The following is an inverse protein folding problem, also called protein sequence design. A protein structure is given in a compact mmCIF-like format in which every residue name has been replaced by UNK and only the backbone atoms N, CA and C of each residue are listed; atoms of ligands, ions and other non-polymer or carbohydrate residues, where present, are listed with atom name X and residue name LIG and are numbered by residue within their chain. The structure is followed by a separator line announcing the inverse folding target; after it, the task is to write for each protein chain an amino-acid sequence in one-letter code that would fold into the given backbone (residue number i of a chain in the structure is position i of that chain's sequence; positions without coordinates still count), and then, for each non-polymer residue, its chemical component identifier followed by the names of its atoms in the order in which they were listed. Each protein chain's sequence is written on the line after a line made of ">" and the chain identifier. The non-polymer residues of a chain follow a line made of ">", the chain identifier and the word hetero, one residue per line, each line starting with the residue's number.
data_IF_480308427883
#
_entry.id   IF_480308427883
#
_cell.length_a   1.000
_cell.length_b   1.000
_cell.length_c   1.000
_cell.angle_alpha   90.00
_cell.angle_beta   90.00
_cell.angle_gamma   90.00
#
_symmetry.space_group_name_H-M   'P 1'
#
loop_
_entity.id
_entity.type
_entity.pdbx_description
1 polymer ?
#
# COMPACT_ATOMS: atom_id res chain seq x y z
N UNK A 1 3.40 24.83 1.42
CA UNK A 1 3.72 24.56 0.52
C UNK A 1 3.02 24.06 -1.05
N UNK A 2 2.63 24.21 -1.73
CA UNK A 2 1.75 23.86 -3.11
C UNK A 2 2.44 22.89 -4.01
N UNK A 3 1.89 21.83 -3.28
CA UNK A 3 2.29 20.20 -3.83
C UNK A 3 1.93 20.33 -5.70
N UNK A 4 3.27 20.06 -6.54
CA UNK A 4 2.28 20.37 -8.05
C UNK A 4 1.35 18.79 -8.29
N UNK A 5 0.38 19.19 -8.81
CA UNK A 5 -0.40 18.33 -9.65
C UNK A 5 0.75 17.10 -10.63
N UNK A 6 1.97 17.50 -11.00
CA UNK A 6 2.79 16.31 -11.41
C UNK A 6 2.91 15.47 -10.53
N UNK A 7 3.33 15.97 -9.40
CA UNK A 7 3.82 15.12 -8.26
C UNK A 7 3.31 14.05 -8.12
N UNK A 8 1.98 14.49 -7.48
CA UNK A 8 0.41 13.07 -7.60
C UNK A 8 0.65 12.17 -8.24
N UNK A 9 0.71 12.87 -9.89
CA UNK A 9 0.25 12.17 -10.83
C UNK A 9 1.55 11.21 -11.22
N UNK A 10 2.99 11.98 -11.17
CA UNK A 10 3.81 11.06 -10.99
C UNK A 10 4.18 9.64 -10.55
N UNK A 11 3.78 9.72 -8.69
CA UNK A 11 3.54 8.80 -7.80
C UNK A 11 2.37 7.74 -8.29
N UNK A 12 1.41 8.47 -8.72
CA UNK A 12 0.18 7.00 -8.94
C UNK A 12 0.42 6.36 -9.92
N UNK A 13 0.92 6.91 -11.31
CA UNK A 13 1.39 6.37 -12.53
C UNK A 13 2.71 5.28 -11.95
N UNK A 14 3.65 6.19 -11.01
CA UNK A 14 4.67 5.34 -11.13
C UNK A 14 4.69 4.06 -10.35
N UNK A 15 3.40 4.07 -9.47
CA UNK A 15 2.96 2.79 -8.54
C UNK A 15 2.26 1.83 -9.50
N UNK A 16 1.55 2.33 -10.67
CA UNK A 16 0.96 1.40 -11.32
C UNK A 16 2.24 0.75 -12.28
N UNK A 17 3.20 1.66 -12.68
CA UNK A 17 4.00 1.05 -13.47
C UNK A 17 4.94 -0.55 -12.79
N UNK A 18 5.25 0.41 -11.76
CA UNK A 18 6.37 -0.73 -11.11
C UNK A 18 5.06 -1.79 -10.72
N UNK A 19 3.70 -1.92 -9.84
CA UNK A 19 3.16 -2.87 -10.06
C UNK A 19 2.22 -4.01 -11.45
N UNK A 20 2.35 -3.11 -12.24
CA UNK A 20 1.98 -3.93 -13.74
C UNK A 20 3.40 -4.80 -14.26
N UNK A 21 4.69 -4.23 -13.43
CA UNK A 21 5.82 -5.09 -14.05
C UNK A 21 5.91 -6.38 -13.36
N UNK A 22 5.40 -6.03 -11.62
CA UNK A 22 5.41 -6.91 -10.50
C UNK A 22 4.46 -8.16 -11.25
N UNK A 23 3.35 -7.89 -11.40
CA UNK A 23 1.88 -8.63 -11.59
C UNK A 23 2.13 -9.96 -12.27
N UNK A 24 2.99 -10.23 -13.20
CA UNK A 24 3.60 -11.11 -13.96
C UNK A 24 4.43 -12.34 -13.18
N UNK A 25 5.08 -11.41 -12.16
CA UNK A 25 6.08 -12.76 -11.50
C UNK A 25 5.23 -12.80 -9.90
N UNK A 26 4.37 -11.96 -9.25
CA UNK A 26 3.85 -12.27 -8.61
C UNK A 26 3.96 -13.49 -7.69
N UNK A 27 3.98 -13.77 -6.79
CA UNK A 27 3.96 -14.97 -6.08
C UNK A 27 4.80 -16.53 -6.52
N UNK A 28 5.67 -15.93 -7.27
CA UNK A 28 6.72 -17.17 -8.02
C UNK A 28 8.21 -16.84 -7.23
N UNK A 29 8.95 -18.19 -6.94
CA UNK A 29 10.46 -17.85 -6.82
C UNK A 29 11.29 -17.62 -8.08
N UNK A 30 12.57 -16.97 -7.11
CA UNK A 30 13.19 -16.52 -8.11
C UNK A 30 14.02 -17.72 -9.75
N UNK A 31 13.58 -19.01 -9.04
CA UNK A 31 14.31 -19.91 -10.02
C UNK A 31 13.05 -19.92 -11.02
N UNK A 32 11.77 -20.11 -11.40
CA UNK A 32 11.04 -19.88 -12.04
C UNK A 32 10.98 -18.76 -12.89
N UNK A 33 11.48 -17.55 -12.25
CA UNK A 33 11.07 -16.48 -13.05
C UNK A 33 12.17 -16.58 -13.92
N UNK A 34 13.46 -17.17 -13.39
CA UNK A 34 14.99 -17.50 -14.49
C UNK A 34 14.15 -18.37 -15.54
N UNK A 35 13.19 -19.14 -15.31
CA UNK A 35 13.22 -20.13 -16.23
C UNK A 35 12.35 -19.96 -16.85
N UNK A 36 11.58 -18.94 -16.85
CA UNK A 36 10.83 -18.11 -18.34
C UNK A 36 11.20 -16.95 -18.55
N UNK A 37 12.15 -16.32 -17.91
CA UNK A 37 12.64 -15.03 -18.31
C UNK A 37 14.13 -14.75 -18.56
N UNK A 38 15.24 -15.93 -18.43
CA UNK A 38 16.34 -15.96 -18.48
C UNK A 38 16.72 -15.32 -17.52
N UNK A 39 18.70 -15.72 -17.24
CA UNK A 39 19.54 -15.50 -15.70
C UNK A 39 19.05 -14.06 -14.84
N UNK A 40 18.98 -12.73 -15.83
CA UNK A 40 18.11 -11.57 -15.48
C UNK A 40 17.14 -11.52 -15.06
N UNK A 41 15.95 -12.25 -15.08
CA UNK A 41 14.50 -12.37 -14.75
C UNK A 41 14.13 -11.48 -15.54
N UNK A 42 12.61 -11.00 -15.22
CA UNK A 42 11.54 -9.95 -16.15
C UNK A 42 12.19 -8.69 -16.32
N UNK A 43 12.97 -8.02 -17.39
CA UNK A 43 13.78 -6.84 -17.76
C UNK A 43 12.62 -6.38 -18.26
N UNK A 44 11.03 -6.40 -18.64
CA UNK A 44 10.32 -5.18 -19.25
C UNK A 44 9.24 -5.97 -19.30
N UNK A 45 8.33 -5.12 -19.68
CA UNK A 45 6.71 -5.41 -19.57
C UNK A 45 6.04 -6.81 -19.93
N UNK A 46 5.75 -7.60 -19.09
CA UNK A 46 4.57 -9.19 -19.70
C UNK A 46 3.76 -8.48 -20.44
N UNK A 47 2.96 -8.36 -21.59
CA UNK A 47 1.72 -7.77 -22.10
C UNK A 47 0.64 -9.48 -22.21
N UNK A 48 -0.43 -8.86 -21.79
CA UNK A 48 -1.83 -9.95 -21.89
C UNK A 48 -2.59 -8.76 -23.14
N UNK A 49 -2.54 -8.97 -23.96
CA UNK A 49 -3.68 -8.33 -25.19
C UNK A 49 -2.58 -6.86 -25.73
N UNK A 50 -1.32 -7.04 -25.56
CA UNK A 50 -0.39 -5.79 -25.80
C UNK A 50 -0.89 -4.48 -24.83
N UNK A 51 -1.44 -4.70 -23.23
CA UNK A 51 -1.52 -4.29 -22.49
C UNK A 51 -0.57 -4.58 -21.17
N UNK A 52 0.14 -3.95 -20.67
CA UNK A 52 0.52 -4.46 -19.01
C UNK A 52 -0.42 -3.96 -17.95
N UNK A 53 -0.84 -5.23 -17.61
CA UNK A 53 -2.14 -5.13 -16.52
C UNK A 53 -1.24 -4.86 -14.80
N UNK A 54 -2.08 -4.23 -14.32
CA UNK A 54 -2.00 -3.32 -12.79
C UNK A 54 -3.02 -5.01 -12.11
N UNK A 55 -2.37 -5.25 -10.81
CA UNK A 55 -3.06 -5.74 -9.48
C UNK A 55 -4.28 -4.89 -8.99
N UNK A 56 -4.70 -5.51 -8.18
CA UNK A 56 -5.66 -5.19 -7.08
C UNK A 56 -5.23 -4.72 -6.13
N UNK A 57 -3.60 -4.25 -6.14
CA UNK A 57 -2.99 -3.33 -5.35
C UNK A 57 -2.92 -1.89 -6.25
N UNK A 58 -2.49 -1.50 -7.23
CA UNK A 58 -2.92 -0.02 -7.86
C UNK A 58 -4.13 0.21 -7.58
N UNK A 59 -5.17 -1.33 -7.81
CA UNK A 59 -6.84 -1.07 -7.92
C UNK A 59 -7.39 -0.19 -6.70
N UNK A 60 -6.79 -1.11 -5.16
CA UNK A 60 -7.18 -0.60 -4.21
C UNK A 60 -6.76 0.41 -3.72
N UNK A 61 -5.87 1.45 -4.13
CA UNK A 61 -4.87 2.57 -3.96
C UNK A 61 -5.64 3.82 -4.68
N UNK A 62 -6.07 3.45 -5.91
CA UNK A 62 -7.00 4.25 -6.61
C UNK A 62 -8.02 4.78 -5.80
N UNK A 63 -8.92 3.44 -5.31
CA UNK A 63 -10.42 3.70 -4.41
C UNK A 63 -10.06 4.39 -3.41
N UNK A 64 -9.28 4.12 -2.72
CA UNK A 64 -8.54 4.77 -1.67
C UNK A 64 -8.17 6.58 -1.97
N UNK A 65 -7.53 6.94 -2.47
CA UNK A 65 -7.87 7.82 -3.06
C UNK A 65 -9.26 8.74 -4.15
N UNK A 66 -10.10 7.61 -4.20
CA UNK A 66 -11.25 8.40 -4.64
C UNK A 66 -12.35 8.22 -3.27
N UNK A 67 -12.42 7.51 -2.67
CA UNK A 67 -12.83 8.31 -1.45
C UNK A 67 -12.48 8.91 -0.39
N UNK A 68 -11.12 9.35 -0.40
CA UNK A 68 -10.93 10.72 0.19
C UNK A 68 -11.43 11.72 -0.63
N UNK A 69 -10.95 11.92 -1.93
CA UNK A 69 -12.00 12.71 -2.77
C UNK A 69 -13.11 12.94 -2.43
N UNK A 70 -14.71 11.82 -2.21
CA UNK A 70 -15.52 11.71 -1.95
C UNK A 70 -15.72 12.46 -0.49
N UNK A 71 -15.30 11.88 0.23
CA UNK A 71 -15.28 12.29 1.76
C UNK A 71 -14.82 13.89 1.99
N UNK A 72 -13.75 14.48 1.08
CA UNK A 72 -13.67 15.76 0.91
C UNK A 72 -14.67 16.84 0.60
N UNK A 73 -15.32 16.05 -0.97
CA UNK A 73 -15.91 16.68 -1.62
C UNK A 73 -17.43 16.89 -0.71
N UNK A 74 -17.97 15.79 -0.03
CA UNK A 74 -19.30 16.15 1.44
C UNK A 74 -19.17 17.14 1.50
N UNK A 75 -18.16 16.95 2.85
CA UNK A 75 -17.67 17.78 3.56
C UNK A 75 -18.17 18.91 3.18
N UNK A 76 -17.27 19.37 2.40
CA UNK A 76 -17.70 21.18 1.87
C UNK A 76 -18.71 21.02 1.24
N UNK A 77 -19.06 20.04 0.71
CA UNK A 77 -20.72 20.69 0.39
C UNK A 77 -21.80 20.69 1.44
N UNK A 78 -22.22 19.82 3.05
CA UNK A 78 -22.68 20.14 3.95
C UNK A 78 -22.01 20.52 5.03
N UNK A 79 -20.92 21.62 4.71
CA UNK A 79 -20.16 22.33 6.00
C UNK A 79 -20.02 21.47 7.21
N UNK A 80 -19.69 20.05 7.09
CA UNK A 80 -19.70 18.97 7.84
C UNK A 80 -18.50 17.97 7.64
N UNK A 81 -17.45 17.41 8.09
CA UNK A 81 -16.68 16.20 7.69
C UNK A 81 -16.68 15.58 8.79
N UNK A 82 -17.14 14.30 8.38
CA UNK A 82 -16.95 12.90 8.96
C UNK A 82 -15.82 12.32 8.52
N UNK A 83 -15.15 11.62 9.58
CA UNK A 83 -14.01 10.52 9.58
C UNK A 83 -14.03 10.05 7.85
N UNK A 84 -12.47 10.42 7.19
CA UNK A 84 -11.84 9.61 5.97
C UNK A 84 -12.11 8.47 5.75
N UNK A 85 -11.94 7.93 6.85
CA UNK A 85 -12.18 6.75 6.92
C UNK A 85 -13.39 5.47 6.91
N UNK A 86 -14.50 6.20 7.08
CA UNK A 86 -15.70 6.22 6.56
C UNK A 86 -15.78 6.05 4.76
N UNK A 87 -15.49 7.13 3.98
CA UNK A 87 -15.60 7.22 2.82
C UNK A 87 -14.39 6.22 1.69
N UNK A 88 -13.46 6.29 2.53
CA UNK A 88 -12.29 5.33 2.13
C UNK A 88 -13.03 3.77 2.03
N UNK A 89 -13.37 3.67 3.51
CA UNK A 89 -14.15 1.86 3.07
C UNK A 89 -15.66 1.91 2.35
N UNK A 90 -16.11 2.78 2.28
CA UNK A 90 -17.18 2.86 1.09
C UNK A 90 -16.63 2.92 -0.16
N UNK A 91 -15.37 3.21 -0.32
CA UNK A 91 -15.06 3.32 -1.93
C UNK A 91 -14.37 1.58 -1.88
N UNK A 92 -13.65 1.01 -0.40
CA UNK A 92 -13.24 -0.34 -0.87
C UNK A 92 -14.40 -1.45 -0.91
N UNK A 93 -15.66 -1.06 -0.33
CA UNK A 93 -16.50 -2.22 0.08
C UNK A 93 -17.21 -1.87 -2.20
N UNK A 94 -16.86 -0.73 -2.52
CA UNK A 94 -17.81 -0.68 -4.01
C UNK A 94 -16.78 -1.74 -5.23
N UNK A 95 -15.66 -1.08 -4.65
CA UNK A 95 -14.27 -1.74 -5.45
C UNK A 95 -14.40 -3.43 -5.25
N UNK A 96 -14.60 -3.81 -3.56
CA UNK A 96 -14.66 -5.55 -4.00
C UNK A 96 -16.14 -5.67 -4.07
N UNK A 97 -16.51 -5.38 -4.90
CA UNK A 97 -18.22 -5.90 -5.59
C UNK A 97 -17.98 -5.95 -7.24
N UNK A 98 -16.66 -5.29 -7.15
CA UNK A 98 -16.35 -5.79 -9.00
C UNK A 98 -14.86 -6.74 -9.07
N UNK A 99 -14.70 -6.93 -7.82
CA UNK A 99 -14.10 -8.30 -7.90
C UNK A 99 -14.40 -9.92 -7.54
N UNK A 100 -16.22 -9.40 -7.62
CA UNK A 100 -17.27 -10.63 -7.06
C UNK A 100 -18.10 -11.07 -8.74
N UNK A 101 -18.21 -12.35 -8.60
CA UNK A 101 -19.08 -12.38 -9.77
C UNK A 101 -20.32 -11.92 -10.02
N UNK A 102 -21.02 -11.46 -9.03
CA UNK A 102 -22.26 -10.54 -8.60
C UNK A 102 -22.87 -9.50 -9.04
N UNK A 103 -21.89 -8.61 -10.15
CA UNK A 103 -22.42 -7.56 -10.28
C UNK A 103 -22.53 -6.17 -9.48
N UNK A 104 -22.62 -5.24 -9.77
CA UNK A 104 -22.19 -3.65 -9.27
C UNK A 104 -23.77 -3.32 -8.49
N UNK A 105 -23.48 -2.98 -7.61
CA UNK A 105 -24.83 -2.17 -6.65
C UNK A 105 -25.04 -1.29 -7.29
N UNK A 106 -26.62 -1.66 -7.09
CA UNK A 106 -27.53 -0.39 -7.66
C UNK A 106 -26.75 1.01 -7.88
N UNK A 107 -26.71 1.38 -6.38
CA UNK A 107 -26.19 2.76 -6.14
C UNK A 107 -24.51 2.61 -5.79
N UNK A 108 -23.70 3.51 -6.81
CA UNK A 108 -22.36 3.93 -6.37
C UNK A 108 -22.07 5.34 -6.32
N UNK A 109 -21.04 5.42 -5.57
CA UNK A 109 -20.60 6.41 -5.09
C UNK A 109 -19.63 7.19 -5.66
N UNK A 110 -18.53 5.35 -5.64
CA UNK A 110 -17.37 5.68 -6.47
C UNK A 110 -17.19 6.02 -8.32
N UNK A 111 -16.74 6.81 -8.82
CA UNK A 111 -16.81 7.51 -10.18
C UNK A 111 -15.75 6.14 -10.96
N UNK A 112 -14.61 5.70 -10.39
CA UNK A 112 -13.97 4.70 -10.66
C UNK A 112 -14.51 3.41 -11.12
N UNK A 113 -16.04 3.28 -10.42
CA UNK A 113 -16.13 1.98 -11.12
C UNK A 113 -16.53 1.84 -12.42
N UNK A 114 -16.27 3.08 -13.33
CA UNK A 114 -16.95 2.66 -14.63
C UNK A 114 -15.57 2.74 -15.30
N UNK A 115 -14.09 3.11 -14.66
CA UNK A 115 -12.84 2.60 -15.42
C UNK A 115 -12.71 0.68 -15.42
N UNK A 116 -12.95 0.14 -16.77
CA UNK A 116 -13.24 -0.82 -16.78
C UNK A 116 -11.37 -1.63 -16.29
N UNK A 117 -10.38 -0.86 -16.37
CA UNK A 117 -9.10 -1.40 -16.19
C UNK A 117 -8.77 -1.51 -14.60
N UNK A 118 -10.03 -0.68 -13.77
CA UNK A 118 -9.68 -0.28 -12.38
C UNK A 118 -10.49 -1.52 -11.95
N UNK A 119 -11.44 -2.09 -12.81
CA UNK A 119 -12.28 -3.08 -12.01
C UNK A 119 -12.43 -4.87 -12.47
N UNK A 120 -10.88 -4.64 -13.31
CA UNK A 120 -10.59 -6.27 -13.60
C UNK A 120 -10.61 -7.32 -12.55
N UNK A 121 -10.64 -8.56 -12.34
CA UNK A 121 -10.74 -9.39 -11.36
C UNK A 121 -9.74 -9.55 -11.28
N UNK A 122 -8.22 -9.21 -10.28
CA UNK A 122 -6.95 -9.25 -9.87
C UNK A 122 -7.11 -9.86 -8.32
N UNK A 123 -7.75 -9.26 -7.42
CA UNK A 123 -7.92 -9.91 -6.07
C UNK A 123 -7.76 -11.24 -5.82
N UNK A 124 -6.38 -11.82 -5.63
CA UNK A 124 -6.64 -13.00 -5.26
C UNK A 124 -6.57 -13.31 -3.59
N UNK A 125 -6.99 -12.45 -2.97
CA UNK A 125 -7.12 -12.40 -1.11
C UNK A 125 -8.71 -12.46 -0.87
N UNK A 126 -9.03 -13.48 -0.80
CA UNK A 126 -10.17 -13.76 -0.51
C UNK A 126 -10.85 -13.19 0.81
N UNK A 127 -9.58 -13.22 1.95
CA UNK A 127 -10.04 -13.05 3.06
C UNK A 127 -9.94 -11.25 3.23
N UNK A 128 -9.49 -10.51 2.39
CA UNK A 128 -9.60 -9.18 2.13
C UNK A 128 -10.81 -8.73 1.49
N UNK A 129 -11.54 -9.52 0.68
CA UNK A 129 -12.88 -9.48 0.37
C UNK A 129 -14.02 -9.97 0.99
N UNK A 130 -13.45 -10.69 2.16
CA UNK A 130 -14.21 -11.05 3.20
C UNK A 130 -14.95 -10.12 4.02
N UNK A 131 -13.36 -9.21 4.84
CA UNK A 131 -13.85 -7.95 5.59
C UNK A 131 -14.19 -7.16 4.91
N UNK A 132 -14.19 -6.68 3.42
CA UNK A 132 -14.57 -5.87 3.19
C UNK A 132 -16.26 -5.62 2.84
N UNK A 133 -16.77 -7.30 2.74
CA UNK A 133 -18.29 -7.61 2.37
C UNK A 133 -19.12 -7.65 3.90
N UNK A 134 -18.30 -7.42 4.84
CA UNK A 134 -18.96 -7.53 6.34
C UNK A 134 -20.04 -6.61 6.22
N UNK A 135 -21.13 -6.52 6.48
CA UNK A 135 -22.52 -5.73 6.93
C UNK A 135 -21.99 -4.91 8.30
N UNK A 136 -22.00 -3.62 7.84
CA UNK A 136 -21.01 -2.27 9.07
C UNK A 136 -21.89 -2.17 9.80
N UNK A 137 -23.47 -2.23 9.93
CA UNK A 137 -24.01 -2.18 10.60
C UNK A 137 -24.36 -3.03 11.67
N UNK A 138 -23.87 -4.25 11.57
CA UNK A 138 -23.87 -5.37 12.40
C UNK A 138 -22.67 -5.80 12.85
N UNK A 139 -21.53 -5.25 11.99
CA UNK A 139 -20.11 -5.85 12.23
C UNK A 139 -19.50 -3.80 12.26
N UNK A 140 -18.69 -3.60 13.14
CA UNK A 140 -17.91 -2.47 13.20
C UNK A 140 -17.20 -2.46 12.65
N UNK A 141 -16.53 -1.23 12.03
CA UNK A 141 -15.19 -1.62 11.04
C UNK A 141 -14.08 -1.79 11.97
N UNK A 142 -12.91 -2.67 11.17
CA UNK A 142 -11.99 -3.00 11.43
C UNK A 142 -10.85 -1.54 12.17
N UNK A 143 -10.55 -0.86 12.94
CA UNK A 143 -9.71 -0.52 13.55
C UNK A 143 -7.91 -0.84 14.01
N UNK A 144 -6.91 0.00 14.48
CA UNK A 144 -5.78 -0.90 14.98
C UNK A 144 -6.20 -0.77 16.27
N UNK A 145 -7.15 0.08 16.86
CA UNK A 145 -7.56 -0.19 18.50
C UNK A 145 -8.27 -1.67 18.88
N UNK A 146 -9.26 -2.18 17.46
CA UNK A 146 -10.15 -2.85 17.38
C UNK A 146 -10.43 -3.94 16.24
N UNK A 147 -9.44 -4.85 16.28
CA UNK A 147 -8.84 -5.48 14.96
C UNK A 147 -9.87 -6.06 14.74
N UNK A 148 -10.52 -7.05 13.86
CA UNK A 148 -11.46 -7.82 13.44
C UNK A 148 -10.79 -9.02 12.71
N UNK A 149 -9.74 -8.65 12.35
CA UNK A 149 -8.62 -10.42 12.04
C UNK A 149 -7.45 -10.47 12.54
N UNK A 150 -6.71 -11.28 12.22
CA UNK A 150 -5.43 -11.03 12.51
C UNK A 150 -4.58 -11.12 11.10
N UNK A 151 -4.89 -10.61 9.97
CA UNK A 151 -4.65 -11.18 9.16
C UNK A 151 -3.44 -9.95 8.71
N UNK A 152 -1.80 -10.39 8.51
CA UNK A 152 -0.60 -9.58 8.20
C UNK A 152 -0.10 -9.20 6.91
N UNK A 153 -0.60 -9.56 6.11
CA UNK A 153 -0.60 -9.89 4.99
C UNK A 153 -0.46 -8.85 3.86
N UNK A 154 0.32 -8.31 2.69
CA UNK A 154 0.41 -6.56 2.23
C UNK A 154 -0.58 -5.94 1.48
N UNK A 155 -1.09 -7.28 1.56
CA UNK A 155 -2.91 -6.82 0.47
C UNK A 155 -3.40 -5.68 0.07
N UNK A 156 -3.46 -4.98 1.67
CA UNK A 156 -3.82 -3.75 1.82
C UNK A 156 -2.93 -2.41 1.76
N UNK A 157 -1.67 -2.58 1.79
CA UNK A 157 -0.88 -2.18 2.56
C UNK A 157 -0.84 -0.46 1.21
N UNK A 158 -0.62 -0.81 0.14
CA UNK A 158 -0.53 0.55 -1.04
C UNK A 158 -2.36 1.00 -0.89
N UNK A 159 -3.19 0.75 -0.51
CA UNK A 159 -3.68 1.57 -0.01
C UNK A 159 -3.49 2.93 0.57
N UNK A 160 -2.67 2.76 2.02
CA UNK A 160 -1.80 3.71 2.55
C UNK A 160 -1.29 4.57 1.79
N UNK A 161 -0.69 3.98 0.45
CA UNK A 161 -0.35 5.42 -0.05
C UNK A 161 -0.73 6.67 -0.51
N UNK A 162 -2.74 6.00 -0.27
CA UNK A 162 -3.58 7.96 -1.31
C UNK A 162 -3.41 8.11 0.65
N UNK A 163 -3.64 7.38 1.43
CA UNK A 163 -3.67 8.76 2.51
C UNK A 163 -1.96 8.85 2.91
N UNK A 164 -1.46 8.89 2.48
CA UNK A 164 -0.08 9.83 2.41
C UNK A 164 0.22 10.65 1.85
N UNK A 165 -0.62 10.66 0.25
CA UNK A 165 -0.97 11.64 -0.64
C UNK A 165 -1.44 12.87 -0.97
N UNK A 166 -2.58 12.25 0.18
CA UNK A 166 -3.62 13.11 1.00
C UNK A 166 -3.32 14.36 1.91
N UNK A 167 -2.04 14.04 2.18
CA UNK A 167 -1.23 14.83 3.48
C UNK A 167 -1.58 16.45 3.13
N UNK A 168 -1.97 17.32 3.66
CA UNK A 168 -1.60 18.70 3.54
C UNK A 168 -1.48 19.52 4.55
N UNK A 169 -0.19 20.18 5.00
CA UNK A 169 0.56 20.19 6.14
C UNK A 169 -0.23 21.48 6.68
N UNK A 170 -0.67 22.32 5.87
CA UNK A 170 -1.87 23.74 6.19
C UNK A 170 -3.18 23.43 6.98
N UNK A 171 -3.38 21.88 6.31
CA UNK A 171 -5.18 21.47 6.87
C UNK A 171 -5.41 19.88 7.71
N UNK A 172 -3.94 18.96 7.28
CA UNK A 172 -4.18 18.20 7.87
C UNK A 172 -2.77 18.04 8.89
N UNK A 173 -2.60 17.32 10.26
CA UNK A 173 -1.53 17.01 10.35
C UNK A 173 -1.10 16.17 10.00
N UNK A 174 0.81 15.98 10.10
CA UNK A 174 1.06 14.70 9.92
C UNK A 174 0.95 13.44 10.92
N UNK A 175 0.47 13.63 12.20
CA UNK A 175 -0.35 12.39 13.01
C UNK A 175 -1.21 11.62 12.61
N UNK A 176 -2.30 12.91 11.77
CA UNK A 176 -3.77 12.46 11.13
C UNK A 176 -3.49 11.90 9.79
N UNK A 177 -2.84 12.14 9.04
CA UNK A 177 -2.35 11.42 8.10
C UNK A 177 -1.16 9.95 8.18
N UNK A 178 -0.70 9.64 9.17
CA UNK A 178 -0.51 8.36 9.14
C UNK A 178 -1.02 7.76 10.50
N UNK A 179 -1.98 8.29 11.24
CA UNK A 179 -2.66 7.31 11.93
C UNK A 179 -3.70 6.76 10.75
N UNK A 180 -4.47 8.05 9.92
CA UNK A 180 -4.92 7.14 8.40
C UNK A 180 -4.21 6.00 8.01
N UNK A 181 -2.91 6.25 7.71
CA UNK A 181 -2.36 5.06 7.24
C UNK A 181 -2.92 3.70 7.61
N UNK A 182 -2.62 3.82 8.88
CA UNK A 182 -2.60 2.30 9.76
C UNK A 182 -4.33 2.08 9.67
N UNK A 183 -5.36 2.82 9.55
CA UNK A 183 -6.97 2.63 9.73
C UNK A 183 -7.14 2.27 8.81
N UNK A 184 -6.32 2.49 7.18
CA UNK A 184 -7.01 2.22 5.46
C UNK A 184 -6.51 1.06 5.77
N UNK A 185 -5.12 0.35 6.21
CA UNK A 185 -4.55 -0.48 6.33
C UNK A 185 -5.64 -1.88 6.98
N UNK A 186 -6.13 -1.59 8.42
CA UNK A 186 -6.63 -1.70 9.09
C UNK A 186 -8.27 -2.43 8.73
N UNK A 187 -8.46 -1.76 8.06
CA UNK A 187 -10.10 -2.15 7.54
C UNK A 187 -10.19 -3.15 6.87
N UNK A 188 -9.15 -3.97 6.74
CA UNK A 188 -8.87 -5.25 6.24
C UNK A 188 -8.20 -6.75 6.58
N UNK A 189 -6.44 -5.61 7.05
CA UNK A 189 -5.80 -6.34 7.55
C UNK A 189 -5.47 -5.58 9.10
N UNK A 190 -5.68 -6.57 9.93
CA UNK A 190 -6.09 -6.27 11.65
C UNK A 190 -4.70 -6.56 11.79
N UNK A 191 -3.57 -7.33 11.83
CA UNK A 191 -2.52 -7.63 12.67
C UNK A 191 -1.73 -6.47 12.71
N UNK A 192 -0.89 -6.28 13.97
CA UNK A 192 -0.14 -4.73 14.21
C UNK A 192 1.35 -4.56 12.57
N UNK A 193 1.50 -5.58 12.67
CA UNK A 193 2.97 -6.04 11.40
C UNK A 193 2.08 -5.30 10.53
N UNK A 194 0.74 -5.17 9.50
CA UNK A 194 0.49 -4.67 8.53
C UNK A 194 -0.26 -3.33 8.49
N UNK A 195 -0.56 -2.65 10.13
CA UNK A 195 -1.32 -1.58 9.97
C UNK A 195 -0.19 -0.52 10.53
N UNK A 196 0.90 -1.12 11.39
CA UNK A 196 1.99 -0.07 11.72
C UNK A 196 2.99 0.43 10.25
N UNK A 197 2.93 -0.97 9.30
CA UNK A 197 3.34 -0.82 8.23
C UNK A 197 2.83 0.09 7.27
N UNK A 198 1.83 0.20 7.00
CA UNK A 198 0.55 0.88 6.75
C UNK A 198 0.77 2.90 7.29
N UNK A 199 0.97 3.20 8.35
CA UNK A 199 1.63 4.16 8.88
C UNK A 199 2.97 4.66 8.40
N UNK A 200 3.40 3.61 8.75
CA UNK A 200 5.71 3.81 8.23
C UNK A 200 5.28 4.40 6.13
N UNK A 201 4.30 3.24 5.44
CA UNK A 201 4.53 3.85 4.52
C UNK A 201 3.36 5.12 3.95
N UNK A 202 2.60 5.72 4.75
CA UNK A 202 1.76 6.43 5.03
C UNK A 202 2.51 8.43 4.94
N UNK A 203 3.71 7.94 6.10
CA UNK A 203 4.33 8.77 6.80
C UNK A 203 5.54 9.16 5.33
N UNK A 204 6.10 8.35 4.78
CA UNK A 204 7.03 8.31 4.39
C UNK A 204 6.17 9.39 2.79
N UNK A 205 5.33 8.89 2.09
CA UNK A 205 4.61 9.18 0.91
C UNK A 205 4.46 10.50 1.53
N UNK A 206 3.75 11.02 2.30
CA UNK A 206 3.87 12.67 3.11
C UNK A 206 5.06 13.67 3.39
N UNK A 207 6.11 12.91 3.62
CA UNK A 207 7.23 13.38 4.04
C UNK A 207 8.40 13.71 2.26
N UNK A 208 8.43 12.69 1.67
CA UNK A 208 8.65 12.89 -0.03
C UNK A 208 8.03 13.48 -0.52
N UNK A 209 6.70 13.62 -0.66
CA UNK A 209 6.24 14.54 -1.29
C UNK A 209 6.20 16.43 -0.65
N UNK A 210 6.39 16.39 0.81
CA UNK A 210 6.59 17.50 1.34
C UNK A 210 8.08 18.32 1.21
N UNK A 211 9.00 17.25 1.08
CA UNK A 211 10.64 17.32 1.57
C UNK A 211 11.36 16.77 -0.24
N UNK A 212 10.53 17.36 -1.42
CA UNK A 212 11.76 17.03 -2.41
C UNK A 212 13.24 16.85 -2.44
N UNK A 213 13.50 17.72 -1.67
CA UNK A 213 15.30 18.06 -1.73
C UNK A 213 16.19 17.07 -0.82
N UNK A 214 15.28 16.52 0.01
CA UNK A 214 15.94 14.98 0.95
C UNK A 214 16.70 14.54 0.63
N UNK A 215 17.26 14.01 1.17
CA UNK A 215 18.05 12.49 0.31
C UNK A 215 16.83 11.17 1.33
N UNK A 216 16.21 10.36 0.10
CA UNK A 216 15.34 8.94 0.55
C UNK A 216 15.90 8.40 1.84
N UNK A 217 17.05 8.44 1.93
CA UNK A 217 17.80 7.83 3.61
C UNK A 217 16.93 8.92 4.76
N UNK A 218 17.39 9.57 4.60
CA UNK A 218 17.11 10.26 5.62
C UNK A 218 15.29 10.87 6.07
N UNK A 219 14.75 10.55 4.83
CA UNK A 219 12.96 10.76 5.11
C UNK A 219 12.68 9.09 5.53
N UNK A 220 13.23 7.83 5.01
CA UNK A 220 13.39 6.75 5.86
C UNK A 220 13.40 6.73 7.49
N UNK A 221 15.21 7.50 7.86
CA UNK A 221 15.28 7.02 9.04
C UNK A 221 14.08 8.13 10.19
N UNK A 222 13.69 8.94 9.72
CA UNK A 222 12.39 10.03 9.91
C UNK A 222 11.41 8.75 10.05
N UNK A 223 10.50 8.42 9.45
CA UNK A 223 10.06 7.16 9.39
C UNK A 223 9.88 6.10 9.95
N UNK A 224 11.53 5.59 10.25
CA UNK A 224 11.62 4.61 11.09
C UNK A 224 11.55 5.23 12.93
N UNK A 225 12.20 6.94 13.30
CA UNK A 225 12.26 6.86 14.59
C UNK A 225 10.33 7.30 14.91
N UNK A 226 10.04 8.12 13.44
CA UNK A 226 8.12 7.91 14.13
C UNK A 226 7.72 6.81 14.28
N UNK A 227 7.96 5.86 13.54
CA UNK A 227 7.06 3.99 13.95
C UNK A 227 7.26 3.65 15.21
N UNK A 228 8.72 3.77 15.46
CA UNK A 228 9.18 3.50 17.08
C UNK A 228 8.99 4.42 18.21
N UNK A 229 8.52 5.87 18.40
CA UNK A 229 7.82 6.86 19.22
C UNK A 229 6.67 6.11 18.91
N UNK A 230 5.47 6.21 18.12
CA UNK A 230 4.16 6.04 18.13
C UNK A 230 3.73 4.58 18.77
N UNK A 231 4.52 3.74 17.64
CA UNK A 231 3.74 2.43 18.04
C UNK A 231 4.28 1.95 18.69
N UNK A 232 5.89 2.04 19.02
CA UNK A 232 6.99 0.88 19.75
C UNK A 232 6.37 0.71 21.37
N UNK A 233 5.27 1.33 21.84
CA UNK A 233 5.33 1.16 23.24
C UNK A 233 4.38 0.08 23.10
N UNK A 234 3.25 0.30 22.24
CA UNK A 234 2.19 -0.39 22.09
C UNK A 234 2.40 -2.01 21.23
N UNK A 235 2.94 -1.99 20.12
CA UNK A 235 3.35 -3.19 19.72
C UNK A 235 4.81 -3.44 19.35
N UNK A 236 5.09 -4.47 20.16
CA UNK A 236 6.47 -5.12 20.06
C UNK A 236 6.99 -5.16 18.46
N UNK A 237 6.11 -5.68 17.32
CA UNK A 237 6.46 -5.93 16.43
C UNK A 237 6.94 -4.46 15.33
N UNK A 238 6.51 -3.33 16.12
CA UNK A 238 7.56 -2.28 15.83
C UNK A 238 8.96 -2.23 15.84
N UNK A 239 9.31 -2.88 16.36
CA UNK A 239 10.83 -2.99 16.30
C UNK A 239 11.12 -3.95 15.08
N UNK A 240 10.76 -5.15 15.20
CA UNK A 240 11.09 -6.02 13.70
C UNK A 240 10.64 -5.36 12.61
N UNK A 241 9.72 -4.31 12.24
CA UNK A 241 9.32 -3.60 10.97
C UNK A 241 10.98 -2.72 10.71
N UNK A 242 10.94 -1.74 12.07
CA UNK A 242 12.10 -0.93 12.06
C UNK A 242 13.45 -1.70 11.76
N UNK A 243 13.29 -3.18 12.11
CA UNK A 243 14.77 -4.15 11.42
C UNK A 243 15.11 -4.14 10.12
N UNK A 244 13.45 -5.08 9.54
CA UNK A 244 13.47 -4.97 8.50
C UNK A 244 13.86 -4.06 7.52
N UNK A 245 13.41 -3.21 7.83
CA UNK A 245 13.16 -1.84 6.63
C UNK A 245 14.88 -1.01 6.80
N UNK A 246 15.31 -1.03 7.79
CA UNK A 246 16.75 -0.88 8.43
C UNK A 246 18.13 -1.58 7.28
N UNK A 247 17.59 -2.98 7.60
CA UNK A 247 18.21 -4.30 7.08
C UNK A 247 18.08 -4.16 5.15
N UNK A 248 17.05 -3.75 5.19
CA UNK A 248 16.59 -3.63 3.38
C UNK A 248 17.49 -2.23 2.80
N UNK A 249 16.90 -1.25 3.52
CA UNK A 249 18.01 -0.22 3.43
C UNK A 249 19.97 -0.10 3.39
N UNK A 250 20.02 -1.13 4.34
CA UNK A 250 21.58 -1.24 4.02
C UNK A 250 22.35 -2.25 3.03
N UNK A 251 21.36 -3.37 2.54
CA UNK A 251 21.56 -4.40 1.64
C UNK A 251 21.38 -3.74 0.08
N UNK A 252 20.33 -2.62 0.01
CA UNK A 252 19.97 -1.98 -1.19
C UNK A 252 21.14 -0.81 -1.26
N UNK A 253 22.36 -0.31 -0.70
CA UNK A 253 23.38 0.62 -0.20
C UNK A 253 24.56 -0.27 -0.61
N UNK A 254 24.98 -1.26 -1.06
CA UNK A 254 25.89 -2.44 -1.09
C UNK A 254 25.54 -2.83 -3.00
N UNK A 255 26.31 -2.26 -3.98
CA UNK A 255 26.00 -2.47 -4.96
C UNK A 255 26.91 -3.90 -5.53
N UNK A 256 27.43 -4.70 -4.97
CA UNK A 256 27.97 -5.89 -5.14
C UNK A 256 26.84 -6.69 -4.89
N UNK A 257 25.57 -6.12 -4.07
CA UNK A 257 24.61 -7.50 -3.95
C UNK A 257 23.57 -7.21 -4.60
N UNK A 258 22.95 -8.29 -5.97
CA UNK A 258 21.66 -8.00 -6.90
C UNK A 258 20.06 -8.20 -5.86
N UNK A 259 20.06 -7.36 -6.54
CA UNK A 259 18.47 -7.26 -6.27
C UNK A 259 17.65 -8.35 -5.20
N UNK A 260 17.85 -9.44 -6.50
CA UNK A 260 17.32 -10.60 -5.85
C UNK A 260 17.79 -11.62 -4.42
N UNK A 261 19.29 -10.88 -4.23
CA UNK A 261 19.84 -11.77 -3.27
C UNK A 261 19.03 -11.13 -1.99
N UNK A 262 19.24 -9.80 -2.63
CA UNK A 262 18.82 -8.71 -1.06
C UNK A 262 17.28 -9.32 -0.69
N UNK A 263 16.54 -9.45 -1.56
CA UNK A 263 15.34 -10.18 -1.33
C UNK A 263 15.21 -11.91 -0.73
N UNK A 264 15.89 -11.97 -1.21
CA UNK A 264 16.24 -13.62 -0.36
C UNK A 264 16.59 -13.51 0.92
N UNK A 265 17.67 -12.61 1.07
CA UNK A 265 18.13 -12.37 2.75
C UNK A 265 16.82 -11.71 3.45
N UNK A 266 16.27 -10.84 3.18
CA UNK A 266 15.48 -10.02 4.31
C UNK A 266 14.29 -11.63 3.88
N UNK A 267 13.60 -12.14 3.53
CA UNK A 267 13.15 -13.85 3.52
C UNK A 267 13.57 -14.30 4.61
N UNK A 268 14.98 -14.67 4.67
CA UNK A 268 15.99 -16.22 5.31
C UNK A 268 15.64 -15.22 6.98
N UNK A 269 15.84 -13.51 7.04
CA UNK A 269 16.31 -13.22 8.15
C UNK A 269 15.43 -12.72 9.04
N UNK A 270 14.35 -12.31 8.35
CA UNK A 270 13.12 -12.16 9.12
C UNK A 270 12.10 -13.30 9.86
N UNK A 271 12.62 -14.53 9.83
CA UNK A 271 12.06 -15.32 10.36
C UNK A 271 11.94 -15.63 11.89
N UNK A 272 10.61 -15.27 12.85
CA UNK A 272 9.55 -16.26 13.19
C UNK A 272 8.94 -17.01 12.39
N UNK A 273 9.03 -18.10 12.25
CA UNK A 273 8.13 -18.56 10.27
C UNK A 273 7.17 -18.26 10.34
N UNK A 274 5.84 -17.86 11.50
CA UNK A 274 4.66 -17.30 10.90
C UNK A 274 4.96 -15.48 10.56
N UNK A 275 5.51 -15.08 11.00
CA UNK A 275 5.51 -13.36 10.44
C UNK A 275 5.84 -13.62 9.16
N UNK A 276 7.56 -14.28 8.77
CA UNK A 276 8.11 -14.32 7.46
C UNK A 276 6.83 -15.39 6.11
N UNK A 277 6.12 -16.40 6.72
CA UNK A 277 5.23 -16.56 6.23
C UNK A 277 3.90 -15.86 5.62
N UNK A 278 4.02 -15.16 6.30
CA UNK A 278 2.50 -14.27 5.81
C UNK A 278 3.11 -12.61 5.05
N UNK A 279 4.44 -12.10 5.37
CA UNK A 279 5.05 -10.91 4.95
C UNK A 279 5.95 -11.58 3.54
N UNK A 280 6.45 -12.51 3.24
CA UNK A 280 6.87 -13.32 2.17
C UNK A 280 6.29 -14.04 1.65
N UNK A 281 5.00 -14.29 1.45
CA UNK A 281 3.73 -14.26 0.22
C UNK A 281 4.53 -13.96 -0.86
N UNK A 282 4.72 -12.49 -0.41
CA UNK A 282 5.24 -11.48 -1.66
C UNK A 282 6.07 -10.25 -1.39
N UNK A 283 7.66 -11.11 -1.11
CA UNK A 283 9.05 -9.93 -0.91
C UNK A 283 9.11 -8.42 -1.75
N UNK A 284 8.28 -9.36 -2.95
CA UNK A 284 8.53 -8.19 -3.68
C UNK A 284 7.61 -6.80 -4.15
N UNK A 285 6.71 -7.22 -3.37
CA UNK A 285 5.69 -6.78 -3.30
C UNK A 285 6.25 -5.47 -2.30
N UNK A 286 6.67 -5.47 -1.07
CA UNK A 286 7.25 -4.75 0.02
C UNK A 286 7.96 -3.71 -1.18
N UNK A 287 9.13 -4.13 -1.32
CA UNK A 287 10.32 -3.82 -2.12
C UNK A 287 9.76 -3.28 -3.33
N UNK A 288 8.65 -3.58 -4.15
CA UNK A 288 8.45 -2.79 -5.16
C UNK A 288 7.83 -1.43 -4.61
N UNK A 289 6.84 -1.81 -3.47
CA UNK A 289 6.16 -0.33 -3.17
C UNK A 289 7.37 1.01 -2.75
N UNK A 290 8.42 0.45 -2.37
CA UNK A 290 9.64 1.37 -2.10
C UNK A 290 10.08 1.56 -3.24
N UNK A 291 10.83 1.03 -3.71
CA UNK A 291 11.20 0.67 -5.13
C UNK A 291 10.43 1.80 -5.65
N UNK A 292 9.42 1.83 -5.92
CA UNK A 292 8.42 2.32 -7.37
C UNK A 292 8.61 4.17 -6.44
N UNK A 293 8.46 4.13 -5.33
CA UNK A 293 9.02 5.89 -4.33
C UNK A 293 10.29 6.13 -4.87
N UNK A 294 11.16 5.10 -5.31
CA UNK A 294 12.61 5.55 -5.16
C UNK A 294 13.23 5.85 -6.97
N UNK A 295 12.62 5.24 -7.49
CA UNK A 295 12.73 5.65 -8.98
C UNK A 295 12.08 6.84 -9.68
N UNK A 296 10.97 7.15 -9.11
CA UNK A 296 10.72 8.38 -9.08
C UNK A 296 11.35 9.90 -9.03
N UNK A 297 12.33 9.60 -8.76
CA UNK A 297 13.53 10.42 -8.32
C UNK A 297 14.84 10.79 -9.39
N UNK A 298 14.34 10.22 -10.22
CA UNK A 298 15.44 10.37 -11.60
C UNK A 298 15.30 11.97 -11.90
N UNK A 299 16.69 12.47 -12.72
CA UNK A 299 16.62 13.61 -12.78
C UNK A 299 15.75 14.48 -13.91
#
# INVERSE_FOLDING_TARGET
>A
MRIRRTTYRGCLLGMACGDAMGYTVDSRYWSEIQEDYGPNGLMGYDLVNGYAEISSYTQLAAFTCNGLLLGLTRGRMLGKMAPFVNYIRMAAQEWAYSQRPWGRPEKTFCWLLWKRELCQRHCMDTRMLEALARDTQRYPLGTPDQPRNNYGGPGSLTAAIGAGLFFDPDRIGQEETDFLGAEVVALTHGAPMAFVSGAALAHLMSRVLCAPNASFRLLLKETLDFIRKTYGHRYSVTYAICELIANAAAYASDPSIPSWRVMEKLRCESAPQVLAAELLHDPQQCIRCWSAAATSTGP
#
